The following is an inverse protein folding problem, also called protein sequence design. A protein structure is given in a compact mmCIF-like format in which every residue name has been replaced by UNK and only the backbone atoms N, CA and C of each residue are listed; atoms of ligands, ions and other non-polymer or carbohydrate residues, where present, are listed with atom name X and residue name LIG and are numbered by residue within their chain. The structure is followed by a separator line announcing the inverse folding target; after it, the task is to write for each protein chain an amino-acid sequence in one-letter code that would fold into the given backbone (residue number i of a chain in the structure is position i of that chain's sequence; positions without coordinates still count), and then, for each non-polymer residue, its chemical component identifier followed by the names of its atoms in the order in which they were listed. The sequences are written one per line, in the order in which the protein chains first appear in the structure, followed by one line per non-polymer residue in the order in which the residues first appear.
data_IF_527745684119
#
_entry.id   IF_527745684119
#
_cell.length_a   1.000
_cell.length_b   1.000
_cell.length_c   1.000
_cell.angle_alpha   90.00
_cell.angle_beta   90.00
_cell.angle_gamma   90.00
#
_symmetry.space_group_name_H-M   'P 1'
#
loop_
_entity.id
_entity.type
_entity.pdbx_description
1 polymer ?
#
# COMPACT_ATOMS: atom_id res chain seq x y z
N UNK A 1 -8.99 2.27 25.28
CA UNK A 1 -8.86 4.26 25.15
C UNK A 1 -9.09 4.58 23.47
N UNK A 2 -9.65 5.36 23.07
CA UNK A 2 -10.07 5.42 21.72
C UNK A 2 -8.60 5.87 21.03
N UNK A 3 -8.77 5.40 19.53
CA UNK A 3 -7.22 6.03 18.49
C UNK A 3 -7.30 7.27 18.71
N UNK A 4 -5.91 7.86 18.49
CA UNK A 4 -5.53 9.40 18.63
C UNK A 4 -6.08 9.57 16.87
N UNK A 5 -6.36 10.66 16.31
CA UNK A 5 -6.55 11.10 14.82
C UNK A 5 -5.25 11.14 14.72
N UNK A 6 -5.78 10.56 13.23
CA UNK A 6 -4.08 10.53 12.58
C UNK A 6 -4.26 11.81 11.68
N UNK A 7 -2.98 12.98 12.20
CA UNK A 7 -2.69 14.03 11.47
C UNK A 7 -2.56 13.69 10.16
N UNK A 8 -3.42 14.53 9.06
CA UNK A 8 -2.53 14.91 7.37
C UNK A 8 -3.62 13.78 6.62
N UNK A 9 -3.27 14.40 5.22
CA UNK A 9 -3.74 13.89 4.09
C UNK A 9 -3.30 12.90 3.68
N UNK A 10 -3.99 12.17 2.33
CA UNK A 10 -2.98 11.58 1.78
C UNK A 10 -1.68 12.01 0.86
N UNK A 11 -1.02 11.44 0.55
CA UNK A 11 -0.15 12.66 -0.34
C UNK A 11 -0.16 12.25 -1.52
N UNK A 12 -0.29 13.57 -2.66
CA UNK A 12 -0.25 12.87 -3.72
C UNK A 12 1.29 13.50 -4.76
N UNK A 13 1.46 13.55 -6.21
CA UNK A 13 2.73 14.10 -6.37
C UNK A 13 2.31 15.96 -6.48
N UNK A 14 1.27 16.26 -6.38
CA UNK A 14 0.68 17.62 -6.70
C UNK A 14 0.60 18.56 -5.01
N UNK A 15 0.40 17.35 -4.26
CA UNK A 15 -0.22 17.98 -2.46
C UNK A 15 1.13 16.97 -1.87
N UNK A 16 1.98 17.25 -2.04
CA UNK A 16 3.35 16.58 -0.98
C UNK A 16 2.85 16.60 0.64
N UNK A 17 3.42 15.76 1.17
CA UNK A 17 3.22 15.79 3.21
C UNK A 17 4.48 16.18 3.60
N UNK A 18 4.17 17.12 4.95
CA UNK A 18 5.83 17.21 5.46
C UNK A 18 5.69 16.29 6.08
N UNK A 19 7.11 15.70 6.00
CA UNK A 19 7.31 15.13 7.09
C UNK A 19 8.51 15.15 8.17
N UNK A 20 9.05 14.13 8.70
CA UNK A 20 10.13 14.84 10.10
C UNK A 20 11.48 14.70 8.90
N UNK A 21 11.55 14.13 8.08
CA UNK A 21 12.78 13.94 7.38
C UNK A 21 12.63 15.05 5.77
N UNK A 22 11.49 15.73 5.91
CA UNK A 22 11.23 16.86 4.50
C UNK A 22 9.84 16.52 4.09
N UNK A 23 9.49 16.53 2.62
CA UNK A 23 8.50 16.62 2.43
C UNK A 23 8.70 15.35 1.37
N UNK A 24 7.60 14.28 1.22
CA UNK A 24 6.94 13.46 0.64
C UNK A 24 5.89 13.68 -0.34
N UNK A 25 6.15 12.98 -1.76
CA UNK A 25 6.26 12.82 -2.70
C UNK A 25 5.48 11.61 -2.86
N UNK A 26 4.22 11.17 -3.52
CA UNK A 26 3.72 10.00 -4.06
C UNK A 26 3.48 10.24 -5.32
N UNK A 27 3.70 8.57 -6.25
CA UNK A 27 3.88 8.38 -7.45
C UNK A 27 3.12 7.34 -7.23
N UNK A 28 1.88 7.42 -8.70
CA UNK A 28 0.77 6.20 -8.61
C UNK A 28 0.93 5.67 -10.15
N UNK A 29 2.14 5.10 -10.73
CA UNK A 29 2.33 4.64 -11.86
C UNK A 29 0.66 3.76 -12.44
N UNK A 30 0.50 4.47 -13.93
CA UNK A 30 -0.45 3.77 -14.75
C UNK A 30 -0.16 2.34 -14.66
N UNK A 31 -1.14 1.58 -14.60
CA UNK A 31 -1.21 -0.14 -14.78
C UNK A 31 -0.91 -0.70 -12.97
N UNK A 32 -0.50 0.29 -11.91
CA UNK A 32 0.66 0.26 -11.37
C UNK A 32 1.73 -0.61 -11.85
N UNK A 33 2.61 -0.66 -13.00
CA UNK A 33 3.56 -0.66 -13.58
C UNK A 33 4.70 0.40 -14.26
N UNK A 34 6.02 -0.02 -13.82
CA UNK A 34 6.75 1.01 -14.77
C UNK A 34 7.61 0.42 -15.72
N UNK A 35 8.33 0.99 -16.78
CA UNK A 35 9.17 0.62 -17.15
C UNK A 35 10.65 0.57 -16.53
N UNK A 36 11.89 -0.37 -16.89
CA UNK A 36 13.04 -0.18 -16.63
C UNK A 36 13.57 1.38 -16.32
N UNK A 37 13.31 2.27 -17.38
CA UNK A 37 13.95 3.28 -17.78
C UNK A 37 13.18 4.26 -16.70
N UNK A 38 12.10 4.43 -16.23
CA UNK A 38 11.26 5.01 -15.57
C UNK A 38 11.57 4.55 -14.13
N UNK A 39 11.85 3.34 -13.95
CA UNK A 39 12.28 2.81 -12.46
C UNK A 39 13.49 3.56 -12.12
N UNK A 40 14.66 3.57 -13.19
CA UNK A 40 15.59 3.71 -12.86
C UNK A 40 15.78 5.81 -12.81
N UNK A 41 14.96 6.31 -13.49
CA UNK A 41 14.79 7.46 -13.41
C UNK A 41 14.13 7.85 -12.04
N UNK A 42 13.46 7.34 -11.63
CA UNK A 42 12.98 7.90 -10.07
C UNK A 42 13.62 7.31 -8.95
N UNK A 43 14.65 6.49 -9.63
CA UNK A 43 15.87 6.31 -8.20
C UNK A 43 16.87 7.63 -8.55
N UNK A 44 16.82 7.28 -9.62
CA UNK A 44 18.26 9.10 -9.92
C UNK A 44 17.10 10.33 -9.07
N UNK A 45 15.88 10.48 -9.90
CA UNK A 45 15.17 11.32 -9.04
C UNK A 45 14.79 11.58 -6.82
N UNK A 46 15.13 10.30 -6.85
CA UNK A 46 14.89 10.22 -5.16
C UNK A 46 16.42 10.64 -4.43
N UNK A 47 17.30 10.24 -5.14
CA UNK A 47 18.68 10.92 -5.41
C UNK A 47 19.13 11.99 -4.96
N UNK A 48 18.82 12.57 -6.07
CA UNK A 48 19.10 14.01 -6.77
C UNK A 48 18.50 15.28 -6.03
N UNK A 49 17.07 14.60 -5.84
CA UNK A 49 15.81 16.26 -5.25
C UNK A 49 15.91 15.48 -3.74
N UNK A 50 15.68 14.38 -2.78
CA UNK A 50 15.60 13.88 -2.09
C UNK A 50 16.37 13.42 -1.20
N UNK A 51 16.18 12.47 0.05
CA UNK A 51 17.36 11.74 0.83
C UNK A 51 17.52 10.14 -0.02
N UNK A 52 17.28 9.84 -0.71
CA UNK A 52 17.77 8.53 -1.51
C UNK A 52 16.57 7.70 -0.91
N UNK A 53 15.54 7.80 -0.36
CA UNK A 53 15.07 6.63 0.52
C UNK A 53 13.84 6.79 -0.36
N UNK A 54 13.10 5.55 -0.95
CA UNK A 54 11.71 5.38 -1.66
C UNK A 54 10.88 4.60 -0.79
N UNK A 55 9.91 4.73 -0.20
CA UNK A 55 8.68 3.93 0.39
C UNK A 55 7.95 3.07 -0.45
N UNK A 56 7.57 1.41 -0.36
CA UNK A 56 6.40 1.49 -1.73
C UNK A 56 5.48 1.11 -0.22
N UNK A 57 4.08 1.50 -1.07
CA UNK A 57 2.93 1.67 -0.10
C UNK A 57 1.58 0.45 -0.61
N UNK A 58 1.33 0.58 0.71
CA UNK A 58 -0.09 -0.72 0.57
C UNK A 58 -1.23 -0.87 -0.53
N UNK A 59 -0.51 0.76 -1.29
CA UNK A 59 -1.46 1.21 -3.02
C UNK A 59 -1.07 1.04 -4.18
N UNK A 60 -0.02 0.21 -4.18
CA UNK A 60 0.88 0.15 -5.28
C UNK A 60 1.29 1.29 -6.03
N UNK A 61 1.84 1.57 -4.86
CA UNK A 61 2.54 3.08 -5.28
C UNK A 61 3.93 3.05 -4.53
N UNK A 62 5.35 4.26 -4.99
CA UNK A 62 6.19 4.87 -4.19
C UNK A 62 5.59 6.07 -3.59
N UNK A 63 7.15 6.37 -2.97
CA UNK A 63 7.01 7.53 -2.47
C UNK A 63 8.66 8.19 -1.97
N UNK A 64 8.47 9.21 -2.75
CA UNK A 64 10.04 10.24 -2.67
C UNK A 64 10.21 10.77 -1.55
N UNK A 65 10.85 10.55 -0.19
CA UNK A 65 11.41 11.33 1.01
C UNK A 65 12.28 12.59 0.89
N UNK A 66 12.31 13.17 1.62
CA UNK A 66 13.24 14.06 2.36
C UNK A 66 13.33 15.75 1.08
N UNK A 67 12.69 15.73 0.06
CA UNK A 67 12.08 17.02 -0.76
C UNK A 67 12.37 18.12 0.02
N UNK A 68 12.87 19.26 -0.08
CA UNK A 68 12.12 20.34 0.20
C UNK A 68 11.40 21.27 -0.68
N UNK A 69 11.28 22.78 -0.26
CA UNK A 69 10.38 23.21 -1.30
C UNK A 69 10.96 24.09 -2.57
N UNK A 70 11.73 23.88 -2.89
CA UNK A 70 13.15 24.29 -3.43
C UNK A 70 13.26 23.12 -4.62
N UNK A 71 13.58 21.85 -4.28
CA UNK A 71 13.50 20.63 -4.84
C UNK A 71 12.63 19.99 -5.40
N UNK A 72 11.21 20.28 -4.49
CA UNK A 72 9.98 19.42 -4.96
C UNK A 72 9.65 19.93 -6.48
N UNK A 73 9.86 20.95 -6.52
CA UNK A 73 9.05 21.53 -8.18
C UNK A 73 9.86 20.79 -9.04
N UNK A 74 10.90 20.50 -8.78
CA UNK A 74 12.33 20.08 -10.48
C UNK A 74 11.67 18.40 -9.92
N UNK A 75 11.51 17.85 -9.09
CA UNK A 75 11.00 16.45 -8.64
C UNK A 75 9.89 16.17 -9.49
N UNK A 76 8.85 17.36 -9.23
CA UNK A 76 7.67 17.17 -10.00
C UNK A 76 8.08 17.28 -11.70
N UNK A 77 8.38 18.25 -12.19
CA UNK A 77 9.24 18.02 -13.37
C UNK A 77 9.26 17.11 -14.14
N UNK A 78 10.40 16.32 -13.34
CA UNK A 78 11.48 15.36 -13.80
C UNK A 78 10.51 14.14 -14.01
N UNK A 79 9.70 13.70 -13.37
CA UNK A 79 8.39 13.00 -12.50
C UNK A 79 7.42 13.04 -14.35
N UNK A 80 7.09 14.20 -14.33
CA UNK A 80 6.12 14.21 -15.48
C UNK A 80 6.94 14.17 -16.83
N UNK A 81 7.66 14.13 -16.83
CA UNK A 81 9.50 14.11 -18.29
C UNK A 81 9.17 12.71 -18.76
N UNK A 82 8.75 11.67 -17.18
CA UNK A 82 9.80 10.41 -16.93
C UNK A 82 7.89 9.92 -17.21
N UNK A 83 6.75 10.48 -17.63
CA UNK A 83 5.32 10.11 -17.62
C UNK A 83 5.20 9.53 -16.13
N UNK A 84 5.70 9.53 -15.53
CA UNK A 84 5.05 8.69 -13.92
C UNK A 84 4.19 9.17 -13.02
N UNK A 85 3.95 11.32 -13.72
CA UNK A 85 2.97 11.93 -12.39
C UNK A 85 2.19 12.49 -14.13
N UNK A 86 0.66 12.59 -13.94
CA UNK A 86 0.18 13.55 -15.08
C UNK A 86 0.04 15.19 -14.57
N UNK A 87 0.04 15.39 -15.83
CA UNK A 87 0.08 16.97 -16.28
C UNK A 87 -0.84 17.94 -15.50
N UNK A 88 -1.62 16.81 -14.84
CA UNK A 88 -2.36 18.13 -13.93
C UNK A 88 -3.01 17.22 -12.69
N UNK A 89 -3.25 18.16 -11.60
CA UNK A 89 -3.59 17.27 -10.48
C UNK A 89 -4.82 16.48 -10.44
N UNK A 90 -5.83 17.14 -11.35
CA UNK A 90 -7.16 16.86 -11.35
C UNK A 90 -6.63 15.53 -11.75
N UNK A 91 -5.85 15.06 -13.23
CA UNK A 91 -5.68 13.53 -13.54
C UNK A 91 -5.34 12.96 -12.38
N UNK A 92 -3.80 13.49 -11.75
CA UNK A 92 -3.25 12.55 -10.87
C UNK A 92 -4.21 12.23 -9.59
N UNK A 93 -5.21 12.79 -9.26
CA UNK A 93 -6.15 12.67 -8.04
C UNK A 93 -6.75 11.13 -8.43
N UNK A 94 -7.24 10.63 -10.02
CA UNK A 94 -8.20 9.77 -10.43
C UNK A 94 -6.76 9.09 -9.82
N UNK A 95 -6.04 8.56 -10.51
CA UNK A 95 -4.87 7.62 -10.68
C UNK A 95 -4.83 6.58 -9.45
N UNK A 96 -6.06 6.59 -8.66
CA UNK A 96 -5.68 5.63 -7.34
C UNK A 96 -6.32 4.16 -7.72
N UNK A 97 -5.85 3.92 -8.91
CA UNK A 97 -6.61 2.50 -9.21
C UNK A 97 -5.47 0.95 -8.98
N UNK A 98 -6.10 0.10 -7.79
CA UNK A 98 -5.39 -0.97 -8.04
C UNK A 98 -5.54 -2.26 -8.70
N UNK A 99 -5.04 -3.01 -9.50
CA UNK A 99 -5.05 -3.54 -10.52
C UNK A 99 -4.32 -5.08 -9.76
N UNK A 100 -4.76 -6.02 -9.94
CA UNK A 100 -4.44 -7.38 -9.72
C UNK A 100 -3.28 -7.47 -10.18
N UNK A 101 -2.27 -8.34 -9.54
CA UNK A 101 -0.50 -7.67 -10.13
C UNK A 101 -0.35 -8.91 -11.55
N UNK A 102 -1.02 -9.88 -11.34
CA UNK A 102 -1.25 -11.09 -12.57
C UNK A 102 -2.04 -10.43 -13.75
N UNK A 103 -2.82 -9.12 -13.82
CA UNK A 103 -2.76 -9.08 -15.35
C UNK A 103 -2.28 -9.03 -16.74
N UNK A 104 -2.79 -9.01 -17.99
CA UNK A 104 -2.27 -9.39 -18.68
C UNK A 104 -2.47 -8.28 -19.94
N UNK A 105 -1.64 -8.04 -20.78
CA UNK A 105 -2.16 -7.20 -21.63
C UNK A 105 -3.70 -7.47 -22.68
N UNK A 106 -4.08 -6.87 -22.74
CA UNK A 106 -5.77 -6.95 -23.37
C UNK A 106 -6.41 -8.64 -22.60
N UNK A 107 -6.22 -8.56 -21.45
CA UNK A 107 -6.92 -9.10 -20.46
C UNK A 107 -8.24 -8.47 -19.70
N UNK A 108 -9.05 -9.03 -19.49
CA UNK A 108 -10.26 -8.18 -18.47
C UNK A 108 -10.07 -6.57 -17.57
N UNK A 109 -8.84 -7.45 -16.87
CA UNK A 109 -8.40 -6.29 -16.03
C UNK A 109 -8.00 -5.14 -16.79
N UNK A 110 -6.88 -5.66 -17.41
CA UNK A 110 -6.38 -4.50 -18.21
C UNK A 110 -7.55 -3.71 -19.22
N UNK A 111 -8.15 -4.49 -19.88
CA UNK A 111 -9.48 -3.57 -20.85
C UNK A 111 -10.26 -2.89 -20.03
N UNK A 112 -10.64 -3.73 -18.72
CA UNK A 112 -11.70 -2.17 -17.69
C UNK A 112 -10.91 -1.18 -17.01
N UNK A 113 -9.38 -1.37 -16.92
CA UNK A 113 -8.73 -0.44 -16.39
C UNK A 113 -8.34 0.71 -17.71
N UNK A 114 -7.77 0.15 -18.49
CA UNK A 114 -7.89 0.93 -19.88
C UNK A 114 -9.08 1.75 -20.00
N UNK A 115 -10.18 1.53 -20.05
CA UNK A 115 -11.73 2.04 -20.02
C UNK A 115 -11.81 2.90 -19.06
N UNK A 116 -11.34 2.91 -17.92
CA UNK A 116 -11.74 3.54 -16.93
C UNK A 116 -10.92 4.72 -16.98
N UNK A 117 -9.08 4.77 -17.73
CA UNK A 117 -8.48 5.89 -17.45
C UNK A 117 -8.88 6.95 -18.70
N UNK A 118 -9.46 6.00 -19.75
CA UNK A 118 -10.06 6.76 -20.94
C UNK A 118 -11.10 7.97 -20.50
N UNK A 119 -11.49 7.65 -19.31
CA UNK A 119 -12.71 8.36 -18.84
C UNK A 119 -12.85 8.98 -17.89
N UNK A 120 -11.47 9.17 -17.02
CA UNK A 120 -11.42 9.92 -15.79
C UNK A 120 -11.93 11.17 -15.79
N UNK A 121 -12.31 12.07 -16.92
CA UNK A 121 -13.03 13.64 -16.84
C UNK A 121 -14.28 13.25 -16.42
N UNK A 122 -14.53 11.74 -16.75
CA UNK A 122 -16.14 11.53 -16.47
C UNK A 122 -16.66 11.24 -14.64
N UNK A 123 -15.69 11.10 -14.01
CA UNK A 123 -15.33 10.84 -12.09
C UNK A 123 -15.39 12.25 -11.53
N UNK A 124 -16.40 11.81 -10.74
CA UNK A 124 -16.87 13.48 -9.39
C UNK A 124 -16.02 14.04 -8.98
N UNK A 125 -15.84 14.86 -8.09
CA UNK A 125 -14.41 14.55 -7.01
C UNK A 125 -14.60 13.65 -6.24
N UNK A 126 -13.50 13.30 -5.63
CA UNK A 126 -13.55 11.74 -4.83
C UNK A 126 -12.76 12.38 -3.63
N UNK A 127 -12.97 11.91 -2.83
CA UNK A 127 -11.81 12.01 -1.09
C UNK A 127 -10.84 11.56 -1.66
N UNK A 128 -9.35 12.17 -1.25
CA UNK A 128 -8.08 11.53 -1.49
C UNK A 128 -7.64 10.22 -0.89
N UNK A 129 -8.42 9.87 -0.11
CA UNK A 129 -8.17 7.95 -0.06
C UNK A 129 -9.06 7.05 -0.77
N UNK A 130 -10.03 7.87 -2.00
CA UNK A 130 -10.96 7.18 -2.26
C UNK A 130 -10.12 6.26 -3.55
N UNK A 131 -10.49 5.08 -3.61
CA UNK A 131 -9.89 4.30 -4.78
C UNK A 131 -11.13 3.35 -5.67
N UNK A 132 -10.21 2.44 -6.49
CA UNK A 132 -10.70 1.59 -6.98
C UNK A 132 -9.69 0.08 -7.27
N UNK A 133 -10.44 -0.88 -7.30
CA UNK A 133 -9.90 -2.13 -7.46
C UNK A 133 -10.56 -3.08 -8.57
N UNK A 134 -9.49 -3.44 -9.66
CA UNK A 134 -9.20 -4.17 -10.83
C UNK A 134 -9.13 -5.23 -10.56
N UNK A 135 -9.55 -6.76 -10.34
CA UNK A 135 -9.90 -7.72 -9.36
C UNK A 135 -10.26 -9.08 -10.28
N UNK A 136 -10.04 -8.81 -11.43
CA UNK A 136 -10.82 -9.92 -12.25
C UNK A 136 -10.69 -11.19 -12.85
N UNK A 137 -9.22 -11.76 -12.19
CA UNK A 137 -8.77 -12.59 -12.31
C UNK A 137 -9.30 -14.25 -12.07
N UNK A 138 -8.58 -14.93 -12.31
CA UNK A 138 -9.40 -16.47 -11.97
C UNK A 138 -10.03 -16.32 -10.30
N UNK A 139 -8.90 -16.02 -9.19
CA UNK A 139 -9.58 -15.26 -7.69
C UNK A 139 -8.70 -14.28 -7.51
N UNK A 140 -9.94 -13.68 -7.24
CA UNK A 140 -9.44 -12.23 -6.48
C UNK A 140 -8.14 -12.31 -5.41
N UNK A 141 -7.27 -11.27 -5.31
CA UNK A 141 -6.30 -10.95 -4.35
C UNK A 141 -6.28 -9.64 -3.77
N UNK A 142 -7.17 -8.82 -4.58
CA UNK A 142 -6.93 -7.55 -3.67
C UNK A 142 -7.80 -7.08 -2.75
N UNK A 143 -8.70 -8.16 -1.96
CA UNK A 143 -9.94 -8.27 -1.05
C UNK A 143 -9.62 -7.44 0.36
N UNK A 144 -8.49 -8.00 0.91
CA UNK A 144 -7.51 -7.07 1.87
C UNK A 144 -7.32 -5.32 1.59
N UNK A 145 -7.11 -5.39 0.06
CA UNK A 145 -6.37 -3.86 -0.26
C UNK A 145 -7.81 -2.98 0.29
N UNK A 146 -6.90 -1.55 0.10
CA UNK A 146 -7.90 -0.88 0.52
C UNK A 146 -8.30 0.20 -1.09
N UNK A 147 -9.62 -0.07 -1.12
CA UNK A 147 -10.72 -0.01 -2.50
C UNK A 147 -11.96 0.71 -2.37
N UNK A 148 -12.40 1.40 -3.06
CA UNK A 148 -13.98 1.66 -2.09
C UNK A 148 -15.02 1.07 -3.24
N UNK A 149 -14.73 1.18 -4.29
CA UNK A 149 -15.57 0.33 -5.56
C UNK A 149 -14.41 -0.70 -6.02
N UNK A 150 -15.12 -1.81 -6.48
CA UNK A 150 -14.08 -3.29 -7.08
C UNK A 150 -14.90 -3.47 -8.29
N UNK A 151 -14.27 -3.95 -9.33
CA UNK A 151 -14.84 -5.14 -10.14
C UNK A 151 -13.48 -6.19 -10.38
N UNK A 152 -14.59 -7.13 -9.59
CA UNK A 152 -14.49 -8.90 -9.31
C UNK A 152 -14.66 -9.86 -10.30
N UNK A 153 -14.30 -10.71 -10.32
CA UNK A 153 -14.82 -12.34 -11.11
C UNK A 153 -15.59 -13.19 -9.67
N UNK A 154 -17.36 -13.54 -10.09
CA UNK A 154 -17.43 -14.04 -9.48
C UNK A 154 -16.78 -15.98 -9.63
N UNK A 155 -16.98 -16.59 -8.55
CA UNK A 155 -16.36 -18.21 -9.19
C UNK A 155 -17.48 -18.76 -10.30
N UNK A 156 -18.74 -18.24 -10.56
CA UNK A 156 -19.67 -18.93 -12.14
C UNK A 156 -18.76 -18.09 -13.27
N UNK A 157 -17.50 -16.96 -12.61
CA UNK A 157 -17.36 -15.95 -14.05
C UNK A 157 -17.81 -15.20 -14.13
N UNK A 158 -19.24 -14.79 -13.68
CA UNK A 158 -19.60 -13.18 -13.74
C UNK A 158 -18.82 -12.51 -13.40
N UNK A 159 -18.78 -11.15 -14.00
CA UNK A 159 -18.24 -9.73 -13.68
C UNK A 159 -18.91 -8.98 -12.67
N UNK A 160 -18.37 -8.86 -11.40
CA UNK A 160 -19.55 -8.01 -10.60
C UNK A 160 -19.01 -6.87 -10.12
N UNK A 161 -19.31 -5.84 -9.97
CA UNK A 161 -19.52 -4.31 -9.63
C UNK A 161 -20.06 -4.30 -7.84
N UNK A 162 -18.78 -4.04 -7.34
CA UNK A 162 -18.89 -4.45 -5.55
C UNK A 162 -18.17 -3.27 -5.01
N UNK A 163 -19.33 -3.02 -3.88
CA UNK A 163 -19.41 -2.05 -2.48
C UNK A 163 -18.24 -2.17 -1.60
N UNK A 164 -17.27 -1.46 -1.38
CA UNK A 164 -15.99 -2.00 -0.20
C UNK A 164 -17.05 -2.25 1.22
N UNK A 165 -17.01 -3.35 1.35
CA UNK A 165 -16.94 -4.04 2.44
C UNK A 165 -18.77 -4.50 2.47
N UNK A 166 -18.92 -4.91 1.17
CA UNK A 166 -20.57 -5.86 0.99
C UNK A 166 -19.81 -7.01 0.17
N UNK A 167 -21.04 -7.89 1.19
CA UNK A 167 -20.55 -9.36 0.61
C UNK A 167 -21.35 -9.58 -0.82
N UNK A 168 -21.89 -9.28 -0.77
CA UNK A 168 -22.69 -8.92 -2.95
C UNK A 168 -22.69 -8.18 -3.67
N UNK A 169 -22.18 -8.04 -4.87
CA UNK A 169 -22.15 -7.57 -5.83
C UNK A 169 -23.07 -7.09 -7.13
N UNK A 170 -23.78 -6.15 -7.63
CA UNK A 170 -24.12 -6.79 -8.90
C UNK A 170 -23.37 -6.93 -10.29
N UNK A 171 -24.05 -7.99 -10.73
CA UNK A 171 -23.93 -8.14 -12.17
C UNK A 171 -23.64 -7.08 -13.44
N UNK A 172 -22.51 -6.92 -13.74
CA UNK A 172 -22.49 -5.96 -15.03
C UNK A 172 -21.86 -6.60 -16.38
N UNK A 173 -22.19 -6.39 -17.62
CA UNK A 173 -21.52 -6.68 -18.79
C UNK A 173 -19.95 -6.19 -18.80
N UNK A 174 -19.14 -6.52 -19.76
CA UNK A 174 -18.14 -5.93 -19.78
C UNK A 174 -18.14 -4.34 -20.61
N UNK A 175 -19.04 -4.39 -21.48
CA UNK A 175 -19.53 -3.13 -22.25
C UNK A 175 -20.03 -1.68 -21.30
N UNK A 176 -20.42 -2.23 -19.93
CA UNK A 176 -21.30 -1.07 -18.91
C UNK A 176 -20.69 -1.30 -17.92
N UNK A 177 -19.85 -2.00 -17.22
CA UNK A 177 -18.64 -2.21 -16.52
C UNK A 177 -18.88 -0.70 -15.52
N UNK A 178 -17.71 0.20 -17.00
CA UNK A 178 -17.19 1.23 -16.58
C UNK A 178 -18.29 2.23 -15.95
N UNK A 179 -19.44 2.39 -16.98
CA UNK A 179 -20.58 3.34 -17.07
C UNK A 179 -21.69 2.94 -15.60
N UNK A 180 -21.39 1.96 -15.01
CA UNK A 180 -21.92 1.48 -13.78
C UNK A 180 -20.90 1.87 -12.52
N UNK A 181 -19.87 1.61 -12.56
CA UNK A 181 -18.66 2.12 -11.89
C UNK A 181 -18.94 3.78 -11.73
N UNK A 182 -18.87 4.76 -12.33
CA UNK A 182 -18.79 6.39 -12.71
C UNK A 182 -19.75 6.05 -11.40
N UNK A 183 -21.02 5.82 -11.72
CA UNK A 183 -22.53 6.00 -11.76
C UNK A 183 -22.88 6.01 -10.35
N UNK A 184 -21.95 5.12 -9.64
CA UNK A 184 -21.96 4.39 -8.34
C UNK A 184 -20.67 5.32 -7.84
N UNK A 185 -19.65 6.14 -8.36
CA UNK A 185 -18.63 6.83 -7.59
C UNK A 185 -19.48 8.11 -7.76
N UNK A 186 -20.32 8.33 -8.57
CA UNK A 186 -21.65 9.37 -8.25
C UNK A 186 -22.56 9.48 -7.38
N UNK A 187 -23.30 8.63 -7.09
CA UNK A 187 -24.05 8.23 -6.15
C UNK A 187 -23.05 8.26 -4.75
N UNK A 188 -21.98 7.97 -4.68
CA UNK A 188 -20.82 8.20 -3.40
C UNK A 188 -21.04 9.57 -3.05
N UNK A 189 -20.35 10.38 -3.86
CA UNK A 189 -19.71 11.67 -3.95
C UNK A 189 -21.11 12.57 -3.96
N UNK A 190 -22.17 12.31 -4.06
CA UNK A 190 -23.46 12.96 -3.57
C UNK A 190 -23.86 12.95 -2.15
N UNK A 191 -24.15 11.34 -1.91
CA UNK A 191 -24.18 10.87 -0.51
C UNK A 191 -23.13 11.51 0.60
N UNK A 192 -22.14 12.49 0.49
CA UNK A 192 -21.06 12.52 1.14
C UNK A 192 -21.10 13.97 1.20
N UNK A 193 -22.14 14.36 0.35
CA UNK A 193 -22.29 16.19 0.39
C UNK A 193 -21.99 16.75 1.74
N UNK A 194 -20.95 17.66 2.16
CA UNK A 194 -21.41 18.41 2.96
C UNK A 194 -21.35 17.71 4.36
N UNK A 195 -20.87 16.30 4.52
CA UNK A 195 -20.47 15.04 5.51
C UNK A 195 -18.73 15.63 5.22
N UNK A 196 -18.69 14.37 5.87
CA UNK A 196 -17.15 14.08 6.62
C UNK A 196 -16.45 13.47 5.25
N UNK A 197 -15.27 14.58 5.01
CA UNK A 197 -14.34 14.26 3.74
C UNK A 197 -13.65 13.19 4.13
N UNK A 198 -12.88 12.14 5.24
CA UNK A 198 -12.53 11.05 5.54
C UNK A 198 -13.25 10.34 5.27
N UNK A 199 -14.82 9.86 5.35
CA UNK A 199 -15.98 9.07 4.87
C UNK A 199 -15.44 8.14 3.48
N UNK A 200 -15.69 6.87 3.72
CA UNK A 200 -15.59 5.40 2.78
C UNK A 200 -16.69 5.36 2.25
N UNK A 201 -16.52 3.94 1.22
CA UNK A 201 -18.00 3.33 0.89
C UNK A 201 -18.17 2.56 2.04
N UNK A 202 -17.67 1.75 2.42
CA UNK A 202 -17.88 0.81 3.32
C UNK A 202 -18.61 1.36 4.85
N UNK A 203 -19.10 2.73 4.77
CA UNK A 203 -19.39 3.61 6.29
C UNK A 203 -20.77 4.02 5.77
N UNK A 204 -21.31 3.86 4.52
CA UNK A 204 -22.55 4.19 3.73
C UNK A 204 -23.12 2.92 3.80
N UNK A 205 -24.69 2.76 4.35
CA UNK A 205 -25.55 2.06 4.36
C UNK A 205 -25.17 1.52 2.32
N UNK A 206 -24.93 0.56 2.23
CA UNK A 206 -25.20 -0.52 1.08
C UNK A 206 -26.46 -0.39 0.35
N UNK A 207 -27.08 -0.54 -0.55
CA UNK A 207 -28.11 -0.95 -1.32
C UNK A 207 -28.16 -2.28 -2.04
N UNK A 208 -27.23 -3.58 -1.74
CA UNK A 208 -26.78 -4.26 -2.23
C UNK A 208 -26.41 -5.19 -0.98
N UNK A 209 -27.07 -4.48 0.29
CA UNK A 209 -26.69 -5.61 1.46
C UNK A 209 -27.35 -7.11 1.49
N UNK A 210 -28.96 -7.21 0.63
CA UNK A 210 -29.36 -8.86 0.47
C UNK A 210 -29.52 -9.63 -0.46
N UNK A 211 -29.61 -10.64 0.27
CA UNK A 211 -29.51 -11.82 -1.49
C UNK A 211 -30.87 -11.77 -1.96
N UNK A 212 -31.77 -10.67 -1.64
CA UNK A 212 -33.25 -10.80 -2.31
C UNK A 212 -33.23 -9.86 -3.05
N UNK A 213 -32.08 -9.19 -3.41
CA UNK A 213 -32.33 -8.62 -4.92
C UNK A 213 -31.68 -9.10 -6.06
N UNK A 214 -32.86 -9.09 -6.70
CA UNK A 214 -32.73 -10.20 -8.18
C UNK A 214 -31.12 -10.36 -8.52
N UNK A 215 -30.53 -8.93 -8.45
CA UNK A 215 -28.94 -8.29 -9.17
C UNK A 215 -27.96 -8.58 -8.27
N UNK A 216 -28.39 -9.29 -7.21
CA UNK A 216 -27.14 -9.37 -6.24
C UNK A 216 -27.07 -10.45 -5.98
N UNK A 217 -25.29 -10.66 -7.08
CA UNK A 217 -24.53 -11.98 -6.54
C UNK A 217 -23.50 -11.85 -5.39
N UNK A 218 -23.25 -13.09 -4.94
CA UNK A 218 -22.47 -13.32 -3.58
C UNK A 218 -20.87 -13.29 -4.60
N UNK A 219 -19.61 -12.39 -3.88
CA UNK A 219 -18.86 -12.53 -3.94
C UNK A 219 -17.90 -14.02 -3.76
N UNK A 220 -17.04 -13.88 -4.55
CA UNK A 220 -15.72 -15.14 -3.87
C UNK A 220 -15.29 -14.80 -3.09
N UNK A 221 -15.01 -15.30 -1.86
CA UNK A 221 -14.18 -14.81 -0.30
C UNK A 221 -12.57 -15.88 -1.22
N UNK A 222 -11.76 -15.26 -1.28
CA UNK A 222 -10.70 -15.11 -1.35
C UNK A 222 -9.39 -14.20 -0.26
N UNK A 223 -8.53 -14.96 0.25
CA UNK A 223 -7.69 -14.26 1.04
C UNK A 223 -6.36 -14.35 0.27
N UNK A 224 -6.12 -14.77 -0.87
CA UNK A 224 -4.88 -14.94 -1.77
C UNK A 224 -3.99 -13.82 -1.69
N UNK A 225 -2.95 -14.01 -1.87
CA UNK A 225 -1.81 -12.78 -2.51
C UNK A 225 -0.49 -13.35 -2.98
N UNK A 226 0.04 -12.82 -3.99
CA UNK A 226 0.44 -13.05 -4.47
C UNK A 226 1.92 -13.44 -3.73
N UNK A 227 2.71 -14.94 -4.14
CA UNK A 227 3.48 -15.37 -2.87
C UNK A 227 4.88 -14.67 -3.43
N UNK A 228 5.73 -14.70 -2.54
CA UNK A 228 7.02 -13.82 -2.71
C UNK A 228 7.89 -14.77 -3.01
N UNK A 229 9.33 -14.46 -3.83
CA UNK A 229 9.88 -15.12 -4.31
C UNK A 229 10.09 -15.62 -6.39
N UNK A 230 9.75 -16.65 -7.23
CA UNK A 230 9.85 -16.97 -8.21
C UNK A 230 8.36 -17.26 -8.46
N UNK A 231 7.86 -16.74 -9.18
CA UNK A 231 6.01 -16.41 -10.17
C UNK A 231 6.46 -17.17 -11.42
N UNK A 232 5.19 -17.29 -11.70
CA UNK A 232 4.66 -17.31 -13.49
C UNK A 232 5.03 -16.56 -14.68
N UNK A 233 5.50 -15.37 -13.48
CA UNK A 233 5.16 -13.35 -14.14
C UNK A 233 6.53 -12.96 -14.22
N UNK A 234 7.70 -13.85 -13.18
CA UNK A 234 9.06 -13.44 -12.47
C UNK A 234 9.09 -13.33 -11.30
N UNK A 235 9.90 -12.25 -10.49
CA UNK A 235 10.22 -12.38 -9.34
C UNK A 235 9.49 -11.29 -8.36
N UNK A 236 8.65 -12.33 -7.32
CA UNK A 236 8.06 -10.76 -6.47
C UNK A 236 8.70 -10.60 -5.20
N UNK A 237 9.26 -9.46 -4.98
CA UNK A 237 9.96 -9.15 -3.83
C UNK A 237 9.30 -7.95 -2.93
N UNK A 238 10.04 -7.96 -1.43
CA UNK A 238 9.46 -6.83 -0.43
C UNK A 238 10.40 -6.63 -0.19
N UNK A 239 10.78 -5.03 -0.52
CA UNK A 239 11.84 -4.18 0.43
C UNK A 239 11.69 -4.42 1.83
N UNK A 240 12.45 -5.05 2.72
CA UNK A 240 12.21 -4.76 4.29
C UNK A 240 11.78 -3.97 4.51
N UNK A 241 10.78 -3.88 5.52
CA UNK A 241 9.76 -2.77 6.31
C UNK A 241 9.41 -1.92 5.22
N UNK A 242 8.92 -2.50 3.85
CA UNK A 242 8.70 -1.44 2.96
C UNK A 242 9.07 -0.19 2.56
N UNK A 243 10.37 -0.23 2.60
CA UNK A 243 11.32 0.77 2.21
C UNK A 243 12.76 0.50 1.62
N UNK A 244 13.40 1.21 0.83
CA UNK A 244 14.74 0.81 0.27
C UNK A 244 15.75 2.08 0.10
N UNK A 245 16.55 1.54 -0.38
CA UNK A 245 17.38 3.28 -0.94
C UNK A 245 17.31 3.07 -2.27
N UNK A 246 17.66 4.54 -3.05
CA UNK A 246 18.03 4.53 -4.59
C UNK A 246 19.33 3.46 -4.90
N UNK A 247 19.70 3.39 -4.57
CA UNK A 247 20.85 2.45 -4.79
C UNK A 247 20.62 0.91 -4.60
N UNK A 248 20.32 0.47 -3.87
CA UNK A 248 19.72 -0.94 -3.89
C UNK A 248 18.38 -1.06 -4.59
N UNK A 249 18.05 -0.26 -4.65
CA UNK A 249 17.43 -0.74 -5.92
C UNK A 249 17.39 -0.31 -7.53
N UNK A 250 18.52 0.65 -7.46
CA UNK A 250 18.98 0.78 -8.82
C UNK A 250 20.21 -0.90 -9.04
N UNK A 251 20.86 -1.10 -7.78
CA UNK A 251 21.17 -2.35 -8.39
C UNK A 251 20.41 -3.90 -8.54
N UNK A 252 19.59 -3.68 -7.78
CA UNK A 252 18.43 -4.79 -8.32
C UNK A 252 17.74 -4.76 -9.38
N UNK A 253 17.37 -3.19 -10.05
CA UNK A 253 16.62 -3.48 -10.95
C UNK A 253 17.79 -3.43 -12.20
N UNK A 254 19.13 -3.09 -12.43
CA UNK A 254 20.12 -3.29 -12.73
C UNK A 254 20.92 -4.80 -12.85
N UNK A 255 20.49 -5.77 -11.91
CA UNK A 255 20.42 -7.37 -11.93
C UNK A 255 19.35 -8.02 -12.56
N UNK A 256 18.63 -7.73 -12.54
CA UNK A 256 17.34 -8.22 -12.45
C UNK A 256 16.55 -8.13 -14.32
N UNK A 257 17.67 -7.66 -15.11
CA UNK A 257 17.15 -8.04 -16.76
C UNK A 257 15.37 -7.85 -17.00
N UNK A 258 14.77 -7.37 -16.46
CA UNK A 258 13.49 -7.17 -16.39
C UNK A 258 13.85 -5.70 -17.23
N UNK A 259 12.39 -6.16 -17.88
CA UNK A 259 11.93 -5.09 -19.34
C UNK A 259 10.89 -3.73 -18.36
N UNK A 260 10.52 -4.28 -17.56
CA UNK A 260 9.16 -4.07 -16.80
C UNK A 260 8.74 -4.26 -15.22
N UNK A 261 8.71 -3.70 -14.10
CA UNK A 261 8.56 -4.06 -12.92
C UNK A 261 6.76 -3.28 -12.63
N UNK A 262 5.66 -4.50 -11.52
CA UNK A 262 4.68 -4.13 -11.06
C UNK A 262 4.91 -3.25 -9.86
N UNK A 263 4.39 -2.78 -9.08
CA UNK A 263 4.00 -2.19 -7.88
C UNK A 263 2.92 -3.03 -7.28
N UNK A 264 3.22 -4.05 -6.40
CA UNK A 264 1.89 -4.80 -5.35
C UNK A 264 1.47 -3.76 -4.11
N UNK A 265 0.22 -4.01 -4.16
CA UNK A 265 -0.53 -3.45 -2.57
C UNK A 265 0.30 -4.13 -1.40
N UNK A 266 1.03 -4.76 -1.33
CA UNK A 266 1.58 -6.17 -0.26
C UNK A 266 2.87 -5.24 -0.39
N UNK A 267 3.38 -4.15 -0.59
CA UNK A 267 4.17 -3.09 -0.70
C UNK A 267 5.71 -3.51 -1.20
N UNK A 268 5.35 -4.39 -1.72
CA UNK A 268 6.38 -4.95 -2.88
C UNK A 268 6.36 -4.65 -4.30
N UNK A 269 7.49 -5.68 -5.13
CA UNK A 269 7.19 -5.04 -6.76
C UNK A 269 7.55 -6.29 -6.84
N UNK A 270 7.19 -6.75 -8.52
CA UNK A 270 7.16 -7.78 -9.21
C UNK A 270 7.66 -7.59 -10.46
N UNK A 271 9.10 -8.37 -10.70
CA UNK A 271 10.07 -7.84 -11.59
C UNK A 271 10.04 -8.65 -12.45
N UNK A 272 9.13 -8.58 -13.76
CA UNK A 272 8.06 -9.16 -14.93
C UNK A 272 9.69 -9.34 -15.77
N UNK A 273 9.69 -11.28 -15.72
CA UNK A 273 10.24 -12.04 -16.92
C UNK A 273 11.79 -12.58 -16.25
N UNK A 274 12.10 -11.93 -14.88
CA UNK A 274 13.42 -11.67 -14.18
C UNK A 274 13.65 -13.59 -14.70
N UNK A 275 14.83 -14.20 -14.74
CA UNK A 275 14.54 -15.17 -14.57
C UNK A 275 15.52 -16.13 -13.57
N UNK A 276 17.01 -14.74 -13.32
CA UNK A 276 17.79 -15.39 -12.62
C UNK A 276 18.41 -13.89 -11.97
N UNK A 277 18.35 -14.04 -10.56
CA UNK A 277 18.59 -12.72 -9.60
C UNK A 277 19.16 -13.25 -8.24
N UNK A 278 19.98 -12.59 -8.63
CA UNK A 278 20.99 -12.04 -7.14
C UNK A 278 20.12 -11.16 -6.48
N UNK A 279 19.38 -11.37 -5.24
CA UNK A 279 19.16 -10.84 -4.38
C UNK A 279 19.53 -9.52 -3.25
N UNK A 280 19.54 -8.19 -3.45
CA UNK A 280 20.11 -7.76 -2.45
C UNK A 280 19.65 -7.42 -1.07
N UNK A 281 20.52 -7.54 -0.03
CA UNK A 281 19.85 -7.59 1.01
C UNK A 281 18.81 -7.03 1.62
N UNK A 282 18.28 -5.59 1.31
CA UNK A 282 17.39 -5.35 1.49
C UNK A 282 15.92 -5.63 1.09
N UNK A 283 16.04 -6.41 0.10
CA UNK A 283 15.25 -7.36 -0.21
C UNK A 283 14.76 -8.48 0.12
N UNK A 284 13.24 -9.28 0.53
CA UNK A 284 12.81 -10.26 0.68
C UNK A 284 12.38 -11.10 -0.48
N UNK A 285 12.76 -12.12 -0.41
CA UNK A 285 12.08 -13.41 -1.60
C UNK A 285 11.46 -14.20 -1.03
N UNK A 286 11.32 -14.58 0.20
CA UNK A 286 11.09 -15.79 1.42
C UNK A 286 9.66 -15.07 2.28
N UNK A 287 8.69 -15.82 1.73
CA UNK A 287 7.30 -15.77 2.56
C UNK A 287 7.90 -16.45 4.27
N UNK A 288 9.17 -17.18 4.47
CA UNK A 288 8.93 -17.26 6.10
C UNK A 288 10.14 -16.25 6.81
N UNK A 289 10.33 -15.06 6.07
CA UNK A 289 11.85 -14.23 6.44
C UNK A 289 10.92 -13.21 7.39
N UNK A 290 11.46 -13.26 8.40
CA UNK A 290 10.89 -12.90 9.94
C UNK A 290 10.79 -10.95 9.78
N UNK A 291 10.86 -11.11 8.81
CA UNK A 291 10.68 -8.91 8.72
C UNK A 291 9.80 -9.21 8.29
N UNK A 292 8.87 -10.13 7.50
CA UNK A 292 7.66 -9.86 7.26
C UNK A 292 6.18 -9.67 8.17
N UNK A 293 6.58 -10.66 9.83
CA UNK A 293 5.62 -10.48 10.59
C UNK A 293 5.83 -9.09 11.55
N UNK A 294 7.09 -8.16 11.31
CA UNK A 294 7.21 -7.15 11.51
C UNK A 294 5.68 -5.61 10.74
N UNK A 295 5.22 -5.16 11.78
CA UNK A 295 4.80 -3.82 10.94
C UNK A 295 5.15 -2.78 11.50
N UNK A 296 5.71 -2.14 10.69
CA UNK A 296 6.62 -1.09 11.44
C UNK A 296 5.99 -0.02 10.83
N UNK A 297 6.06 1.52 10.83
CA UNK A 297 6.03 3.01 10.75
C UNK A 297 7.12 3.55 10.11
N UNK A 298 7.05 4.62 10.03
CA UNK A 298 8.76 5.67 9.51
C UNK A 298 9.85 5.46 10.80
N UNK A 299 8.67 6.25 11.62
CA UNK A 299 9.61 5.87 12.76
C UNK A 299 10.21 7.19 13.09
N UNK A 300 10.84 7.72 14.14
CA UNK A 300 12.22 9.02 14.01
C UNK A 300 12.92 8.81 13.10
N UNK A 301 13.90 9.59 12.55
CA UNK A 301 13.58 11.40 12.43
C UNK A 301 12.42 11.21 11.18
N UNK A 302 11.86 10.28 10.42
CA UNK A 302 11.05 10.70 9.38
C UNK A 302 9.56 10.80 9.31
N UNK A 303 9.26 10.90 10.65
CA UNK A 303 8.14 10.85 11.27
C UNK A 303 7.85 11.81 12.45
N UNK A 304 7.33 13.31 12.69
CA UNK A 304 7.40 14.32 13.45
C UNK A 304 6.69 13.95 15.02
N UNK A 305 5.40 13.28 14.38
CA UNK A 305 4.59 12.06 15.90
C UNK A 305 5.72 11.54 16.68
N UNK A 306 6.63 10.83 15.44
CA UNK A 306 7.16 9.57 16.25
C UNK A 306 8.96 9.71 17.77
N UNK A 307 8.43 9.33 18.30
CA UNK A 307 9.21 9.36 20.19
C UNK A 307 11.01 7.99 19.40
N UNK A 308 10.94 7.53 18.27
CA UNK A 308 12.15 6.71 18.40
C UNK A 308 12.28 5.84 17.04
N UNK A 309 13.43 5.67 16.67
CA UNK A 309 13.53 4.91 15.23
C UNK A 309 13.13 3.49 15.18
N UNK A 310 12.15 3.66 15.08
CA UNK A 310 11.15 2.32 15.28
C UNK A 310 11.97 0.96 13.54
N UNK A 311 12.25 1.47 12.50
CA UNK A 311 12.78 0.46 11.91
C UNK A 311 14.09 0.25 12.12
N UNK A 312 15.13 0.99 12.76
CA UNK A 312 16.05 0.74 13.17
C UNK A 312 16.06 -0.37 14.41
N UNK A 313 14.89 -0.15 14.98
CA UNK A 313 14.67 -1.42 16.42
C UNK A 313 14.01 -2.41 15.36
N UNK A 314 13.33 -2.64 14.66
CA UNK A 314 13.05 -3.28 13.37
C UNK A 314 14.00 -4.69 13.18
N UNK A 315 14.43 -4.20 12.64
CA UNK A 315 15.64 -4.56 12.09
C UNK A 315 16.90 -5.30 12.89
N UNK A 316 17.13 -4.55 14.18
CA UNK A 316 17.42 -5.25 14.96
C UNK A 316 16.48 -6.66 15.85
N UNK A 317 15.39 -6.94 15.78
CA UNK A 317 14.47 -7.88 15.91
C UNK A 317 14.22 -8.75 15.14
N UNK A 318 14.20 -8.55 14.16
CA UNK A 318 13.93 -9.31 13.14
C UNK A 318 15.03 -10.77 13.17
N UNK A 319 16.05 -11.13 13.11
CA UNK A 319 16.98 -12.19 13.32
C UNK A 319 16.54 -12.78 14.77
N UNK A 320 16.41 -11.85 15.99
CA UNK A 320 16.06 -12.16 17.31
C UNK A 320 14.28 -13.57 17.19
N UNK A 321 13.68 -13.01 16.29
CA UNK A 321 12.58 -13.57 15.68
C UNK A 321 12.52 -15.29 15.01
N UNK A 322 13.56 -14.77 13.95
CA UNK A 322 14.10 -15.81 13.40
C UNK A 322 14.76 -17.12 13.75
N UNK A 323 15.27 -16.66 15.31
CA UNK A 323 16.40 -17.71 15.90
C UNK A 323 15.15 -18.19 17.39
N UNK A 324 13.78 -17.65 17.18
CA UNK A 324 12.85 -18.02 18.60
C UNK A 324 10.98 -18.65 17.95
N UNK A 325 11.48 -20.08 17.77
CA UNK A 325 10.38 -21.16 17.28
C UNK A 325 8.90 -20.36 17.90
N UNK A 326 9.07 -19.98 19.40
CA UNK A 326 7.93 -19.99 20.61
C UNK A 326 7.11 -18.38 19.68
N UNK A 327 7.83 -17.36 19.19
CA UNK A 327 7.62 -16.13 18.19
C UNK A 327 7.01 -16.70 16.71
N UNK A 328 7.38 -17.76 16.26
CA UNK A 328 6.92 -17.66 15.32
C UNK A 328 5.35 -17.69 14.83
N UNK A 329 4.60 -17.76 15.20
CA UNK A 329 3.32 -17.04 15.30
C UNK A 329 2.42 -16.09 15.48
N UNK A 330 3.45 -14.92 16.19
CA UNK A 330 3.13 -13.70 16.67
C UNK A 330 3.69 -12.97 15.67
N UNK A 331 2.24 -12.33 15.18
CA UNK A 331 2.29 -10.81 14.78
C UNK A 331 2.89 -9.51 15.76
N UNK A 332 3.72 -8.82 15.18
CA UNK A 332 4.44 -7.56 15.71
C UNK A 332 4.14 -6.43 15.41
N UNK A 333 4.06 -5.98 15.79
CA UNK A 333 4.03 -4.04 15.57
C UNK A 333 4.57 -3.23 16.61
N UNK A 334 5.57 -2.33 15.48
CA UNK A 334 6.25 -1.02 16.44
C UNK A 334 6.21 -0.16 15.95
N UNK A 335 5.37 1.09 16.41
CA UNK A 335 4.98 1.82 16.44
C UNK A 335 5.82 3.22 17.06
N UNK A 336 6.13 4.35 16.07
CA UNK A 336 6.75 5.30 16.89
C UNK A 336 5.96 5.93 17.77
N UNK A 337 4.42 6.30 17.81
CA UNK A 337 3.31 6.95 18.88
C UNK A 337 1.95 6.40 18.78
N UNK A 338 1.48 6.44 20.04
CA UNK A 338 0.27 5.72 20.05
C UNK A 338 -0.69 5.72 18.52
N UNK A 339 -0.48 6.28 17.43
CA UNK A 339 -1.28 6.38 16.41
C UNK A 339 -1.41 5.19 15.80
N UNK A 340 -0.58 4.35 16.03
CA UNK A 340 -0.66 2.84 15.22
C UNK A 340 -0.88 2.91 13.67
N UNK A 341 0.02 3.79 13.14
CA UNK A 341 -0.82 3.78 11.44
C UNK A 341 -0.14 2.76 10.48
N UNK A 342 1.33 1.61 11.09
CA UNK A 342 1.48 0.42 10.32
C UNK A 342 0.52 -0.44 11.07
N UNK A 343 -0.03 -0.42 11.56
CA UNK A 343 -0.98 -1.49 11.88
C UNK A 343 -2.01 -1.08 12.96
N UNK A 344 -3.27 -0.61 12.85
CA UNK A 344 -4.16 -0.52 13.04
C UNK A 344 -5.26 -1.42 14.33
N UNK A 345 -5.07 -2.44 13.93
CA UNK A 345 -5.74 -3.74 14.78
C UNK A 345 -4.68 -3.72 15.45
N UNK A 346 -5.46 -5.13 16.42
CA UNK A 346 -4.93 -5.95 17.34
C UNK A 346 -3.57 -6.36 16.59
N UNK A 347 -2.16 -6.87 17.49
CA UNK A 347 -1.28 -7.83 17.03
C UNK A 347 -0.90 -8.25 18.86
N UNK A 348 -0.24 -9.17 18.68
CA UNK A 348 0.33 -10.16 19.53
C UNK A 348 1.17 -9.48 20.52
N UNK A 349 1.97 -8.27 19.92
CA UNK A 349 2.94 -7.73 21.06
C UNK A 349 3.00 -6.35 20.00
N UNK A 350 2.87 -5.23 20.90
CA UNK A 350 2.91 -3.84 20.01
C UNK A 350 4.02 -3.51 20.89
N UNK A 351 4.93 -2.89 20.55
CA UNK A 351 5.86 -2.01 21.01
C UNK A 351 5.70 -0.05 20.28
N UNK A 352 5.29 0.77 21.20
CA UNK A 352 5.18 1.85 20.85
C UNK A 352 6.46 2.71 21.71
N UNK A 353 7.23 3.51 20.38
CA UNK A 353 8.28 4.20 21.24
C UNK A 353 7.89 5.35 22.37
N UNK A 354 8.73 5.74 23.33
CA UNK A 354 8.72 6.39 24.06
C UNK A 354 9.89 7.28 24.01
N UNK A 355 10.03 8.39 24.31
CA UNK A 355 11.42 9.41 24.56
C UNK A 355 12.61 8.87 24.96
N UNK A 356 12.11 7.57 26.07
CA UNK A 356 13.05 6.33 26.98
C UNK A 356 12.53 5.14 26.48
N UNK A 357 13.37 4.65 25.26
CA UNK A 357 12.69 3.03 25.33
C UNK A 357 11.39 3.35 24.69
N UNK A 358 10.46 1.62 24.87
CA UNK A 358 9.23 1.61 24.67
C UNK A 358 8.60 1.00 25.38
N UNK A 359 6.92 1.58 25.39
CA UNK A 359 5.53 0.84 25.57
C UNK A 359 5.48 -0.65 24.90
N UNK A 360 5.37 -1.36 26.14
CA UNK A 360 4.81 -2.94 25.59
C UNK A 360 3.53 -2.91 26.09
N UNK A 361 2.70 -3.55 25.13
CA UNK A 361 1.33 -3.79 24.91
C UNK A 361 1.28 -5.33 24.12
N UNK A 362 0.27 -6.18 25.05
CA UNK A 362 0.17 -7.61 24.70
C UNK A 362 -1.30 -7.77 24.29
N UNK A 363 -1.28 -8.32 22.88
CA UNK A 363 -2.59 -8.49 22.61
C UNK A 363 -3.56 -7.27 21.95
N UNK A 364 -2.86 -6.06 21.70
CA UNK A 364 -3.79 -5.05 21.62
C UNK A 364 -3.11 -4.17 20.74
N UNK A 365 -3.88 -2.99 20.67
CA UNK A 365 -3.67 -1.88 19.88
C UNK A 365 -2.50 -0.94 20.48
N UNK A 366 -1.57 0.00 19.19
CA UNK A 366 -0.91 1.34 19.77
C UNK A 366 -1.35 2.09 20.68
N UNK A 367 -2.50 2.15 21.15
CA UNK A 367 -3.32 3.34 21.81
C UNK A 367 -3.55 2.57 23.12
N UNK A 368 -3.22 1.13 23.16
CA UNK A 368 -3.75 0.39 24.51
C UNK A 368 -3.16 0.86 25.75
N UNK A 369 -3.31 0.49 26.93
CA UNK A 369 -2.46 0.22 28.11
C UNK A 369 -1.35 -0.37 28.07
N UNK A 370 -0.01 -0.19 28.17
CA UNK A 370 0.94 -0.55 27.98
C UNK A 370 0.88 -1.47 29.33
N UNK A 371 1.39 -2.84 29.35
CA UNK A 371 1.95 -3.77 30.69
C UNK A 371 2.84 -3.56 30.77
N UNK A 372 4.12 -2.65 30.31
CA UNK A 372 5.61 -2.25 31.10
C UNK A 372 5.30 -1.05 30.19
N UNK A 373 5.91 0.05 30.74
CA UNK A 373 6.84 1.59 29.95
C UNK A 373 7.98 1.68 30.13
N UNK A 374 8.13 2.33 28.89
CA UNK A 374 9.71 2.97 28.67
C UNK A 374 10.51 1.68 28.74
N UNK A 375 10.62 0.61 28.67
CA UNK A 375 11.81 -0.41 28.68
C UNK A 375 12.88 -0.04 27.49
N UNK A 376 13.74 -0.40 27.89
CA UNK A 376 15.08 -0.12 26.99
C UNK A 376 14.97 -1.04 25.96
N UNK A 377 15.19 -0.65 24.99
CA UNK A 377 15.40 -1.68 23.52
C UNK A 377 16.29 -3.28 23.38
N UNK A 378 17.57 -2.55 24.13
CA UNK A 378 18.20 -4.24 24.50
C UNK A 378 17.56 -4.94 25.12
N UNK A 379 17.05 -4.33 26.08
CA UNK A 379 16.47 -5.55 27.08
C UNK A 379 15.11 -6.41 26.52
N UNK A 380 14.34 -5.67 25.81
CA UNK A 380 13.21 -6.10 24.80
C UNK A 380 13.82 -7.23 24.19
N UNK A 381 15.13 -6.94 23.31
CA UNK A 381 15.73 -8.09 22.39
C UNK A 381 16.42 -8.97 23.29
N UNK A 382 16.38 -9.07 24.21
CA UNK A 382 17.19 -10.27 25.47
C UNK A 382 15.92 -11.11 25.94
N UNK A 383 14.95 -10.26 26.07
CA UNK A 383 13.81 -10.98 26.70
C UNK A 383 12.41 -11.57 26.15
N UNK A 384 12.74 -11.29 25.01
CA UNK A 384 11.92 -11.33 24.23
C UNK A 384 10.62 -12.59 24.07
N UNK A 385 11.10 -13.51 24.71
CA UNK A 385 10.18 -15.07 25.22
C UNK A 385 9.59 -14.65 26.21
N UNK A 386 9.63 -13.23 26.92
CA UNK A 386 8.85 -13.20 28.40
C UNK A 386 7.43 -12.16 28.25
N UNK A 387 7.07 -11.86 26.71
CA UNK A 387 6.06 -11.07 26.63
C UNK A 387 4.92 -12.24 25.94
#
# INVERSE_FOLDING_TARGET
MSRPEAQGWCPTAFHPMMSGDGMLLRVRPQFNRLSLEQALGLCGIAEQFGNGLIDFTSRAAVQIRGLTPASFTKALSALQSLSLVSQTASHEALRGVLLSPEWQENDLTYRLTQALYDRLDELPELPAKFGFAMDTGRQPVLQGCSADIRLETSKDGRLLLIEDGADFGRSVSQDTAISALIALAHMFSQAIRGGNPNTRMRNLPSPLQSAQDEYAYKRQLSFASLPLGKTALGFHLAPAFGQTTSQDFTELLIQSDCAFLRLTPWRGLLLERASNLTIPPGFISDEQDPKLRIQVCPGAPACQSAKGNTRGFAARMAPRLGANPALNSKDLHISGCAKGCAKPQKTDLTFVAQNCGFDVIVKGHAWDKPIITGLDPDIILQNLDGF
#
